data_IF_052264649820
#
_entry.id   IF_052264649820
#
_cell.length_a   1.000
_cell.length_b   1.000
_cell.length_c   1.000
_cell.angle_alpha   90.00
_cell.angle_beta   90.00
_cell.angle_gamma   90.00
#
_symmetry.space_group_name_H-M   'P 1'
#
loop_
_entity.id
_entity.type
_entity.pdbx_description
1 polymer ?
#
# COMPACT_ATOMS: atom_id res chain seq x y z
N UNK A 1 13.41 -1.99 -15.80
CA UNK A 1 15.15 -1.91 -15.22
C UNK A 1 15.80 -1.61 -16.62
N UNK A 2 16.63 -1.38 -16.11
CA UNK A 2 17.41 -0.82 -17.86
C UNK A 2 18.66 -1.55 -18.04
N UNK A 3 18.69 -1.80 -19.43
CA UNK A 3 20.23 -3.06 -20.19
C UNK A 3 21.06 -2.40 -19.21
N UNK A 4 21.31 -3.74 -19.02
CA UNK A 4 22.77 -3.67 -18.47
C UNK A 4 24.01 -2.57 -19.50
N UNK A 5 23.64 -2.74 -20.63
CA UNK A 5 24.78 -1.88 -21.72
C UNK A 5 24.30 -0.35 -21.59
N UNK A 6 23.17 -0.02 -21.20
CA UNK A 6 22.62 1.27 -20.97
C UNK A 6 22.86 2.35 -20.01
N UNK A 7 23.73 1.27 -19.10
CA UNK A 7 24.48 1.73 -17.57
C UNK A 7 25.82 1.68 -18.19
N UNK A 8 26.53 1.17 -18.75
CA UNK A 8 27.99 0.62 -18.80
C UNK A 8 27.82 2.46 -19.86
N UNK A 9 27.23 2.49 -21.32
CA UNK A 9 27.30 3.91 -21.84
C UNK A 9 26.85 4.73 -21.02
N UNK A 10 26.13 4.80 -19.65
CA UNK A 10 26.00 6.22 -19.06
C UNK A 10 27.33 6.73 -18.04
N UNK A 11 27.95 5.56 -17.57
CA UNK A 11 28.55 5.46 -17.04
C UNK A 11 30.13 6.05 -17.59
N UNK A 12 30.14 5.95 -18.85
CA UNK A 12 31.42 6.45 -19.82
C UNK A 12 30.81 8.20 -20.48
N UNK A 13 29.90 8.05 -20.63
CA UNK A 13 29.76 9.37 -20.73
C UNK A 13 29.57 9.89 -19.23
N UNK A 14 29.59 9.83 -18.40
CA UNK A 14 29.76 10.76 -16.94
C UNK A 14 31.32 10.43 -17.16
N UNK A 15 31.92 9.79 -16.78
CA UNK A 15 33.34 9.75 -17.00
C UNK A 15 34.43 11.11 -17.96
N UNK A 16 33.77 11.03 -18.77
CA UNK A 16 33.76 11.73 -19.71
C UNK A 16 33.42 13.28 -19.49
N UNK A 17 32.74 13.54 -18.74
CA UNK A 17 32.01 14.78 -18.40
C UNK A 17 33.22 15.31 -17.36
N UNK A 18 33.44 14.02 -16.46
CA UNK A 18 34.12 14.65 -15.16
C UNK A 18 35.96 14.61 -15.53
N UNK A 19 36.51 14.14 -16.90
CA UNK A 19 37.13 14.41 -17.17
C UNK A 19 37.54 15.86 -17.67
N UNK A 20 36.69 16.49 -18.80
CA UNK A 20 36.47 17.73 -18.81
C UNK A 20 36.53 18.67 -18.17
N UNK A 21 35.49 18.41 -17.07
CA UNK A 21 35.24 19.27 -16.07
C UNK A 21 36.99 19.62 -15.09
N UNK A 22 37.28 18.52 -14.79
CA UNK A 22 38.72 18.54 -14.37
C UNK A 22 39.53 18.82 -15.38
N UNK A 23 39.63 19.44 -16.36
CA UNK A 23 40.51 20.19 -17.27
C UNK A 23 41.63 18.98 -17.64
N UNK A 24 41.37 17.79 -17.64
CA UNK A 24 42.31 16.88 -18.49
C UNK A 24 42.20 16.45 -19.97
N UNK A 25 40.93 16.95 -20.59
CA UNK A 25 40.67 17.11 -22.09
C UNK A 25 39.76 18.36 -22.11
N UNK A 26 39.42 18.12 -23.25
CA UNK A 26 38.52 19.36 -23.69
C UNK A 26 37.31 19.62 -23.98
N UNK A 27 36.44 19.95 -24.09
CA UNK A 27 34.90 19.82 -24.27
C UNK A 27 34.95 19.13 -25.87
N UNK A 28 36.05 19.13 -26.88
CA UNK A 28 36.01 18.92 -28.00
C UNK A 28 36.47 17.51 -28.29
N UNK A 29 37.63 17.14 -27.56
CA UNK A 29 38.04 15.83 -27.67
C UNK A 29 36.53 15.29 -27.00
N UNK A 30 36.18 15.49 -25.55
CA UNK A 30 35.42 15.04 -24.78
C UNK A 30 34.21 14.85 -26.09
N UNK A 31 33.45 14.95 -26.50
CA UNK A 31 32.81 15.39 -27.92
C UNK A 31 32.74 14.29 -28.41
N UNK A 32 34.31 14.48 -29.27
CA UNK A 32 34.73 13.37 -30.55
C UNK A 32 34.70 11.65 -29.71
N UNK A 33 35.60 11.41 -28.86
CA UNK A 33 34.97 10.41 -27.87
C UNK A 33 33.87 9.71 -27.31
N UNK A 34 32.81 10.90 -27.61
CA UNK A 34 31.66 10.13 -27.43
C UNK A 34 31.03 10.09 -28.76
N UNK A 35 31.27 10.71 -29.87
CA UNK A 35 30.54 10.70 -31.38
C UNK A 35 29.80 11.86 -31.43
N UNK A 36 29.60 12.72 -30.55
CA UNK A 36 28.89 13.67 -30.86
C UNK A 36 29.31 14.71 -31.22
N UNK A 37 28.40 15.87 -31.52
CA UNK A 37 28.45 17.05 -31.84
C UNK A 37 29.20 17.88 -30.20
N UNK A 38 29.85 18.92 -30.78
CA UNK A 38 30.42 20.20 -29.21
C UNK A 38 28.77 20.54 -28.26
N UNK A 39 27.78 20.39 -29.55
CA UNK A 39 27.02 21.42 -29.08
C UNK A 39 25.68 20.33 -28.15
N UNK A 40 26.19 19.09 -28.64
CA UNK A 40 25.20 17.80 -28.00
C UNK A 40 26.02 17.44 -26.61
N UNK A 41 27.38 17.43 -26.67
CA UNK A 41 28.12 17.37 -25.50
C UNK A 41 28.16 18.52 -24.17
N UNK A 42 27.58 19.98 -24.37
CA UNK A 42 26.81 20.75 -23.43
C UNK A 42 25.91 20.40 -23.22
N UNK A 43 25.30 20.39 -24.25
CA UNK A 43 23.62 20.03 -23.14
C UNK A 43 23.38 18.85 -22.37
N UNK A 44 24.18 17.66 -22.56
CA UNK A 44 24.59 16.40 -21.61
C UNK A 44 25.22 16.62 -20.59
N UNK A 45 26.64 17.57 -20.40
CA UNK A 45 27.48 17.78 -19.57
C UNK A 45 26.04 19.05 -18.45
N UNK A 46 25.54 20.02 -19.21
CA UNK A 46 24.20 20.58 -18.03
C UNK A 46 23.06 20.40 -17.30
N UNK A 47 22.98 19.18 -18.19
CA UNK A 47 21.78 18.10 -17.62
C UNK A 47 22.30 17.29 -16.42
N UNK A 48 23.56 16.91 -16.93
CA UNK A 48 24.32 16.13 -15.76
C UNK A 48 24.43 16.48 -14.69
N UNK A 49 25.05 17.41 -14.39
CA UNK A 49 25.35 19.07 -13.59
C UNK A 49 24.09 19.35 -12.61
N UNK A 50 22.93 19.76 -13.20
CA UNK A 50 21.38 19.85 -12.78
C UNK A 50 21.12 18.71 -11.83
N UNK A 51 21.38 17.29 -12.47
CA UNK A 51 20.82 16.43 -11.79
C UNK A 51 21.86 15.76 -10.60
N UNK A 52 23.10 16.11 -10.80
CA UNK A 52 23.67 16.15 -10.12
C UNK A 52 23.29 16.89 -8.52
N UNK A 53 23.31 18.33 -8.65
CA UNK A 53 23.04 19.20 -8.09
C UNK A 53 21.45 18.74 -7.45
N UNK A 54 20.83 18.68 -7.96
CA UNK A 54 19.09 18.39 -7.56
C UNK A 54 19.82 17.09 -6.69
N UNK A 55 20.36 15.78 -6.74
CA UNK A 55 20.84 14.81 -5.97
C UNK A 55 21.54 15.32 -4.83
N UNK A 56 22.29 16.01 -4.92
CA UNK A 56 23.30 16.73 -3.60
C UNK A 56 22.34 17.70 -2.77
N UNK A 57 21.57 18.11 -3.27
CA UNK A 57 20.36 19.35 -2.72
C UNK A 57 20.51 18.46 -1.22
N UNK A 58 20.18 19.43 -0.05
CA UNK A 58 19.57 18.78 1.23
C UNK A 58 18.49 18.55 1.13
N UNK A 59 18.15 17.20 0.73
CA UNK A 59 16.81 16.94 0.94
C UNK A 59 16.44 16.65 2.25
N UNK A 60 14.82 16.75 2.73
CA UNK A 60 14.87 16.26 4.08
C UNK A 60 15.29 14.95 4.57
N UNK A 61 16.10 14.64 5.42
CA UNK A 61 16.44 13.44 6.03
C UNK A 61 15.63 12.64 6.29
N UNK A 62 16.15 11.72 5.02
CA UNK A 62 15.27 10.09 4.76
C UNK A 62 14.38 9.62 3.19
N UNK A 63 14.17 9.12 3.04
CA UNK A 63 13.29 8.69 2.08
C UNK A 63 12.06 9.50 2.06
N UNK A 64 11.72 10.73 0.99
CA UNK A 64 10.44 11.07 0.88
C UNK A 64 9.53 9.86 1.26
N UNK A 65 8.71 10.42 2.30
CA UNK A 65 7.32 9.88 2.61
C UNK A 65 6.71 9.16 0.80
N UNK A 66 6.61 8.08 1.04
CA UNK A 66 5.77 7.99 0.36
C UNK A 66 4.70 8.85 -0.59
N UNK A 67 3.94 9.38 -1.75
CA UNK A 67 2.94 10.37 -1.58
C UNK A 67 1.91 9.27 -1.37
N UNK A 68 0.90 9.77 -0.74
CA UNK A 68 -0.35 8.99 0.41
C UNK A 68 -1.05 8.73 -1.13
N UNK A 69 -0.72 7.24 -0.93
CA UNK A 69 -1.34 6.61 -1.78
C UNK A 69 -3.16 6.33 -1.89
N UNK A 70 -3.77 7.49 -2.25
CA UNK A 70 -5.32 7.86 -2.41
C UNK A 70 -5.73 6.53 -2.48
N UNK A 71 -5.12 5.13 -3.13
CA UNK A 71 -6.12 4.54 -3.55
C UNK A 71 -5.99 3.78 -2.16
N UNK A 72 -5.15 3.57 -1.40
CA UNK A 72 -4.48 3.00 -0.33
C UNK A 72 -5.24 3.64 1.52
N UNK A 73 -5.64 4.77 1.47
CA UNK A 73 -6.47 5.81 1.81
C UNK A 73 -7.71 4.98 1.80
N UNK A 74 -8.40 5.10 0.84
CA UNK A 74 -10.12 4.40 -0.10
C UNK A 74 -10.05 3.43 0.77
N UNK A 75 -8.93 2.67 0.77
CA UNK A 75 -9.66 0.83 0.81
C UNK A 75 -9.43 0.74 2.11
N UNK A 76 -8.44 1.19 3.13
CA UNK A 76 -8.47 1.23 4.48
C UNK A 76 -9.90 1.77 5.03
N UNK A 77 -10.70 2.86 4.51
CA UNK A 77 -11.72 3.24 4.57
C UNK A 77 -13.07 2.03 4.50
N UNK A 78 -12.66 1.50 3.11
CA UNK A 78 -13.99 0.83 2.92
C UNK A 78 -13.78 -0.80 3.58
N UNK A 79 -11.89 -0.58 4.21
CA UNK A 79 -11.95 -1.90 5.33
C UNK A 79 -12.60 -2.03 6.51
N UNK A 80 -12.84 -0.79 6.94
CA UNK A 80 -12.98 -0.12 8.47
C UNK A 80 -15.03 -0.13 8.44
N UNK A 81 -15.39 0.12 7.32
CA UNK A 81 -16.68 0.21 7.33
C UNK A 81 -16.75 -1.24 6.91
N UNK A 82 -16.40 -2.06 6.23
CA UNK A 82 -16.78 -3.23 6.02
C UNK A 82 -17.00 -4.21 7.58
N UNK A 83 -15.86 -3.97 8.20
CA UNK A 83 -16.03 -4.78 9.22
C UNK A 83 -16.98 -4.24 10.61
N UNK A 84 -17.12 -3.00 10.51
CA UNK A 84 -18.13 -2.61 10.90
C UNK A 84 -19.93 -3.07 10.41
N UNK A 85 -19.82 -3.06 9.10
CA UNK A 85 -21.34 -3.98 9.06
C UNK A 85 -21.38 -5.53 9.45
N UNK A 86 -20.08 -6.63 9.34
CA UNK A 86 -20.09 -7.94 9.27
C UNK A 86 -20.35 -7.55 11.01
N UNK A 87 -19.19 -6.70 11.72
CA UNK A 87 -19.72 -6.75 13.47
C UNK A 87 -21.44 -7.08 13.48
N UNK A 88 -21.94 -6.14 13.08
CA UNK A 88 -23.22 -6.05 13.46
C UNK A 88 -24.38 -7.34 12.81
N UNK A 89 -23.65 -7.68 11.92
CA UNK A 89 -24.40 -8.92 10.95
C UNK A 89 -24.19 -10.00 12.10
N UNK A 90 -22.84 -10.45 12.31
CA UNK A 90 -22.85 -11.39 13.40
C UNK A 90 -23.27 -10.89 14.88
N UNK A 91 -23.56 -9.88 15.12
CA UNK A 91 -24.51 -9.66 16.42
C UNK A 91 -25.97 -9.70 16.12
N UNK A 92 -26.47 -9.43 15.13
CA UNK A 92 -27.82 -9.76 14.84
C UNK A 92 -28.13 -11.07 14.99
N UNK A 93 -27.14 -12.07 14.19
CA UNK A 93 -27.46 -13.18 14.10
C UNK A 93 -27.06 -13.74 15.36
N UNK A 94 -26.37 -13.12 16.55
CA UNK A 94 -26.20 -14.07 17.93
C UNK A 94 -27.34 -13.36 18.72
N UNK A 95 -27.66 -12.12 18.37
CA UNK A 95 -29.34 -11.97 19.40
C UNK A 95 -30.52 -12.39 18.85
N UNK A 96 -30.54 -13.09 17.40
CA UNK A 96 -31.71 -14.25 16.81
C UNK A 96 -31.62 -15.28 17.68
N UNK A 97 -30.56 -16.15 17.53
CA UNK A 97 -30.59 -17.66 18.39
C UNK A 97 -30.60 -17.18 19.72
N UNK A 98 -29.79 -16.81 20.68
CA UNK A 98 -30.62 -16.43 21.63
C UNK A 98 -32.59 -16.29 21.96
N UNK A 99 -32.76 -15.27 21.36
CA UNK A 99 -34.03 -15.39 21.26
C UNK A 99 -34.74 -16.23 21.55
N UNK A 100 -34.56 -16.93 19.73
CA UNK A 100 -34.94 -18.71 19.24
C UNK A 100 -34.80 -19.72 20.65
N UNK A 101 -33.48 -19.69 21.35
CA UNK A 101 -33.16 -20.64 22.39
C UNK A 101 -34.34 -20.14 23.50
N UNK A 102 -34.35 -19.21 23.70
CA UNK A 102 -35.10 -18.74 24.74
C UNK A 102 -36.88 -18.70 24.81
N UNK A 103 -37.20 -18.67 23.73
CA UNK A 103 -38.55 -18.96 23.13
C UNK A 103 -38.93 -20.73 23.02
N UNK A 104 -38.29 -21.44 22.76
CA UNK A 104 -37.92 -23.17 22.80
C UNK A 104 -38.07 -23.39 23.99
N UNK A 105 -37.03 -22.85 24.92
CA UNK A 105 -37.41 -22.75 26.20
C UNK A 105 -38.64 -22.48 27.03
N UNK A 106 -38.98 -21.49 26.85
CA UNK A 106 -39.92 -21.02 27.31
C UNK A 106 -41.67 -22.12 27.34
N UNK A 107 -41.47 -22.15 25.74
CA UNK A 107 -42.54 -23.54 25.06
C UNK A 107 -42.35 -24.99 25.80
N UNK A 108 -41.07 -25.11 25.93
CA UNK A 108 -41.13 -26.78 26.65
C UNK A 108 -41.50 -26.75 28.06
N UNK A 109 -41.06 -25.10 29.06
CA UNK A 109 -41.40 -25.00 29.96
C UNK A 109 -42.96 -25.06 30.39
N UNK A 110 -44.03 -24.36 29.45
CA UNK A 110 -45.04 -24.39 29.75
C UNK A 110 -45.96 -25.57 28.78
N UNK A 111 -45.14 -26.69 28.47
CA UNK A 111 -45.84 -27.72 28.25
C UNK A 111 -45.17 -28.51 29.38
N UNK A 112 -44.82 -28.76 30.03
CA UNK A 112 -44.01 -29.70 31.36
C UNK A 112 -45.35 -29.24 32.08
N UNK A 113 -45.22 -27.83 32.48
CA UNK A 113 -46.06 -27.85 33.78
C UNK A 113 -48.04 -27.98 33.07
N UNK A 114 -48.29 -28.22 32.12
CA UNK A 114 -49.05 -28.45 31.58
C UNK A 114 -49.54 -29.93 31.45
N UNK A 115 -48.99 -30.33 31.42
CA UNK A 115 -48.90 -32.81 31.69
C UNK A 115 -48.61 -32.61 33.15
N UNK A 116 -47.59 -32.09 33.76
CA UNK A 116 -47.24 -32.40 35.44
C UNK A 116 -48.96 -31.96 36.09
N UNK A 117 -49.45 -30.49 35.62
CA UNK A 117 -51.20 -30.33 36.04
C UNK A 117 -52.17 -31.75 36.07
N UNK A 118 -52.00 -32.34 34.40
CA UNK A 118 -52.89 -33.48 33.83
C UNK A 118 -52.45 -34.34 34.90
N UNK A 119 -51.86 -34.88 34.81
CA UNK A 119 -50.97 -35.90 35.68
C UNK A 119 -51.38 -36.09 37.29
N UNK A 120 -51.58 -34.94 37.76
CA UNK A 120 -51.80 -34.37 39.22
C UNK A 120 -53.61 -34.63 39.41
N UNK A 121 -54.01 -34.19 38.25
CA UNK A 121 -55.43 -34.32 38.22
C UNK A 121 -56.08 -35.62 38.11
N UNK A 122 -55.39 -36.55 36.99
CA UNK A 122 -56.16 -38.43 36.87
C UNK A 122 -55.64 -39.14 38.12
N UNK A 123 -54.26 -38.58 39.30
CA UNK A 123 -54.11 -38.94 40.75
C UNK A 123 -55.23 -38.90 41.79
N UNK A 124 -56.06 -37.69 41.75
CA UNK A 124 -57.20 -38.03 42.42
C UNK A 124 -58.12 -38.64 42.37
N UNK A 125 -58.27 -39.63 43.57
CA UNK A 125 -59.46 -41.00 43.68
C UNK A 125 -60.53 -39.93 43.82
#
# INVERSE_FOLDING_TARGET
MSDPRDKELARNRAAVIFAVRSGRITAEEGAKQLGISRKTYYEWERRALEAMADALENGASGRPRTPIDSEKERLQEEIALLQNKLFVAEKTVEVRDMLHAYELHKAGAKKSGSEEKKRKRKKRP
#
